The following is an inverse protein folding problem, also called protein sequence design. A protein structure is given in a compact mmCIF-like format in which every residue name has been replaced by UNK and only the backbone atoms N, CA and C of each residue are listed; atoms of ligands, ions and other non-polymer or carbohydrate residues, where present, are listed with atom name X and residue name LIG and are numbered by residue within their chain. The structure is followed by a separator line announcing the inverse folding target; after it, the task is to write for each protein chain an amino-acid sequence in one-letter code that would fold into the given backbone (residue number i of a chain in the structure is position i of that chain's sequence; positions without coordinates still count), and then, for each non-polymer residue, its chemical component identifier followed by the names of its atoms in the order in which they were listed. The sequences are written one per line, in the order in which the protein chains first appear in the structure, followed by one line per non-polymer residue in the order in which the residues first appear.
data_IF_521167025668
#
_entry.id   IF_521167025668
#
_cell.length_a   1.000
_cell.length_b   1.000
_cell.length_c   1.000
_cell.angle_alpha   90.00
_cell.angle_beta   90.00
_cell.angle_gamma   90.00
#
_symmetry.space_group_name_H-M   'P 1'
#
loop_
_entity.id
_entity.type
_entity.pdbx_description
1 polymer ?
#
# COMPACT_ATOMS: atom_id res chain seq x y z
N UNK A 1 21.10 -5.67 -13.21
CA UNK A 1 19.79 -5.08 -12.68
C UNK A 1 19.81 -4.38 -11.19
N UNK A 2 19.46 -3.06 -11.21
CA UNK A 2 19.70 -2.66 -10.09
C UNK A 2 18.16 -2.51 -9.63
N UNK A 3 18.31 -3.59 -8.11
CA UNK A 3 16.86 -3.45 -7.13
C UNK A 3 17.32 -2.29 -6.01
N UNK A 4 16.66 -1.27 -6.46
CA UNK A 4 16.19 0.11 -5.25
C UNK A 4 15.19 -0.61 -4.40
N UNK A 5 16.36 -0.93 -3.14
CA UNK A 5 15.31 -1.56 -1.86
C UNK A 5 14.79 -0.28 -1.55
N UNK A 6 13.48 0.26 -1.43
CA UNK A 6 12.74 1.71 -0.95
C UNK A 6 12.81 1.01 1.30
N UNK A 7 13.63 1.39 1.60
CA UNK A 7 13.57 1.28 3.14
C UNK A 7 12.33 1.70 3.82
N UNK A 8 10.78 1.74 3.05
CA UNK A 8 9.91 2.01 3.37
C UNK A 8 9.41 0.34 3.84
N UNK A 9 8.32 0.44 5.35
CA UNK A 9 7.54 -0.32 5.85
C UNK A 9 6.51 -0.38 5.33
N UNK A 10 6.41 -0.51 4.05
CA UNK A 10 5.14 -0.62 2.61
C UNK A 10 5.14 -2.24 2.31
N UNK A 11 3.93 -1.87 3.19
CA UNK A 11 3.50 -3.79 2.63
C UNK A 11 3.39 -4.20 1.47
N UNK A 12 3.99 -4.53 0.60
CA UNK A 12 4.34 -5.25 -0.61
C UNK A 12 2.93 -4.79 -1.39
N UNK A 13 1.74 -5.36 -0.81
CA UNK A 13 0.27 -5.58 -1.51
C UNK A 13 0.01 -3.92 -2.04
N UNK A 14 0.31 -2.80 -1.57
CA UNK A 14 0.13 -1.35 -1.92
C UNK A 14 1.19 -1.11 -2.63
N UNK A 15 2.24 -2.03 -3.54
CA UNK A 15 3.52 -1.68 -4.04
C UNK A 15 2.69 -2.63 -5.85
N UNK A 16 2.00 -3.92 -5.81
CA UNK A 16 1.52 -4.79 -6.58
C UNK A 16 0.34 -4.73 -6.77
N UNK A 17 -0.72 -3.97 -6.00
CA UNK A 17 -1.77 -4.39 -5.68
C UNK A 17 -2.52 -5.86 -5.45
N UNK A 18 -3.47 -5.39 -4.94
CA UNK A 18 -4.07 -6.78 -4.85
C UNK A 18 -5.53 -7.34 -3.93
N UNK A 19 -6.39 -8.10 -4.02
CA UNK A 19 -7.24 -8.07 -3.61
C UNK A 19 -7.37 -8.98 -2.09
N UNK A 20 -7.85 -7.85 -0.94
CA UNK A 20 -7.91 -9.02 0.80
C UNK A 20 -9.22 -9.22 0.69
N UNK A 21 -9.32 -10.88 0.68
CA UNK A 21 -10.58 -11.32 1.11
C UNK A 21 -10.83 -10.89 2.76
N UNK A 22 -12.35 -10.60 2.83
CA UNK A 22 -12.81 -10.21 3.99
C UNK A 22 -13.34 -11.12 4.70
N UNK A 23 -13.01 -11.25 5.83
CA UNK A 23 -12.86 -11.84 7.18
C UNK A 23 -13.75 -11.61 7.88
N UNK A 24 -14.92 -12.45 8.65
CA UNK A 24 -15.99 -12.01 9.39
C UNK A 24 -14.90 -11.60 10.94
N UNK A 25 -13.99 -11.61 11.14
CA UNK A 25 -13.56 -10.46 12.23
C UNK A 25 -13.13 -8.99 11.73
N UNK A 26 -12.80 -9.09 10.63
CA UNK A 26 -12.69 -7.14 9.85
C UNK A 26 -14.04 -6.99 10.15
N UNK A 27 -15.24 -7.94 9.52
CA UNK A 27 -16.63 -6.62 9.63
C UNK A 27 -16.92 -6.31 11.10
N UNK A 28 -16.42 -6.86 12.14
CA UNK A 28 -16.82 -6.92 13.41
C UNK A 28 -16.27 -5.66 13.53
N UNK A 29 -14.74 -5.85 13.41
CA UNK A 29 -13.67 -4.18 13.47
C UNK A 29 -14.39 -3.26 13.01
N UNK A 30 -14.73 -3.33 11.97
CA UNK A 30 -15.50 -2.14 11.39
C UNK A 30 -16.61 -1.81 12.07
N UNK A 31 -17.42 -2.61 12.26
CA UNK A 31 -18.36 -2.44 13.27
C UNK A 31 -18.40 -1.34 14.89
N UNK A 32 -17.08 -1.79 15.14
CA UNK A 32 -16.60 -1.63 16.25
C UNK A 32 -16.20 0.04 15.87
N UNK A 33 -15.28 0.31 15.05
CA UNK A 33 -14.83 1.50 14.64
C UNK A 33 -15.78 2.41 14.14
N UNK A 34 -16.91 2.11 13.46
CA UNK A 34 -18.16 2.62 13.20
C UNK A 34 -19.51 3.35 14.65
N UNK A 35 -18.95 2.30 15.66
CA UNK A 35 -19.64 3.15 16.72
C UNK A 35 -18.84 3.77 17.36
N UNK A 36 -17.34 3.63 17.48
CA UNK A 36 -16.26 4.39 17.90
C UNK A 36 -16.65 6.01 17.72
N UNK A 37 -16.61 6.25 16.33
CA UNK A 37 -16.09 7.56 15.63
C UNK A 37 -17.62 7.70 14.65
N UNK A 38 -18.36 7.33 14.81
CA UNK A 38 -19.83 7.38 13.77
C UNK A 38 -19.55 7.82 12.51
N UNK A 39 -18.08 7.40 11.37
CA UNK A 39 -17.92 7.69 10.21
C UNK A 39 -18.92 6.38 9.24
N UNK A 40 -19.38 6.75 8.47
CA UNK A 40 -20.06 6.05 7.79
C UNK A 40 -18.88 4.82 6.31
N UNK A 41 -17.94 5.71 6.53
CA UNK A 41 -16.80 4.87 5.71
C UNK A 41 -16.99 3.39 6.68
N UNK A 42 -16.65 3.05 7.56
CA UNK A 42 -16.35 2.23 8.82
C UNK A 42 -17.93 0.83 8.54
N UNK A 43 -19.21 1.75 8.08
CA UNK A 43 -20.44 1.22 8.02
C UNK A 43 -20.41 0.44 7.05
N UNK A 44 -20.21 0.79 5.60
CA UNK A 44 -19.73 0.55 4.34
C UNK A 44 -19.17 -0.42 4.15
N UNK A 45 -18.00 -0.69 5.11
CA UNK A 45 -17.03 -1.50 4.55
C UNK A 45 -17.78 -3.19 5.62
N UNK A 46 -18.39 -2.71 6.30
CA UNK A 46 -18.59 -3.51 7.16
C UNK A 46 -19.71 -4.51 6.45
N UNK A 47 -20.80 -3.66 6.07
CA UNK A 47 -21.67 -4.15 5.10
C UNK A 47 -21.22 -4.64 3.16
N UNK A 48 -20.22 -4.27 3.10
CA UNK A 48 -19.49 -4.41 1.86
C UNK A 48 -19.57 -5.90 1.40
N UNK A 49 -20.77 -6.10 0.39
CA UNK A 49 -21.19 -7.58 -0.01
C UNK A 49 -20.00 -8.23 -1.30
N UNK A 50 -19.24 -7.44 -1.63
CA UNK A 50 -18.27 -8.01 -2.30
C UNK A 50 -17.06 -8.72 -2.04
N UNK A 51 -17.11 -8.87 -0.44
CA UNK A 51 -16.68 -10.10 -0.27
C UNK A 51 -15.29 -9.67 0.15
N UNK A 52 -14.49 -8.84 -0.59
CA UNK A 52 -13.30 -8.09 -0.46
C UNK A 52 -12.82 -6.99 -0.96
N UNK A 53 -11.65 -6.02 0.01
CA UNK A 53 -11.29 -5.11 -0.31
C UNK A 53 -10.16 -5.30 -1.56
N UNK A 54 -10.54 -4.28 -2.51
CA UNK A 54 -9.11 -3.83 -3.77
C UNK A 54 -8.48 -2.92 -3.13
N UNK A 55 -6.99 -3.54 -3.14
CA UNK A 55 -6.07 -2.21 -3.11
C UNK A 55 -5.61 -2.27 -4.91
N UNK A 56 -5.56 -0.62 -5.43
CA UNK A 56 -5.05 -0.55 -6.43
C UNK A 56 -3.78 -0.51 -7.01
N UNK A 57 -2.74 -0.90 -7.45
CA UNK A 57 -1.58 -1.13 -7.75
C UNK A 57 -1.18 0.34 -7.84
N UNK A 58 -0.32 0.87 -6.93
CA UNK A 58 -0.02 2.26 -6.71
C UNK A 58 1.90 2.01 -7.78
N UNK A 59 1.75 2.43 -8.95
CA UNK A 59 3.21 2.25 -9.74
C UNK A 59 3.56 3.84 -8.86
N UNK A 60 5.03 3.16 -7.87
CA UNK A 60 5.36 3.69 -7.39
C UNK A 60 6.49 4.80 -8.55
N UNK A 61 6.56 5.79 -8.98
CA UNK A 61 7.84 6.50 -9.43
C UNK A 61 8.42 5.55 -10.62
N UNK A 62 7.69 5.68 -12.05
CA UNK A 62 9.01 5.01 -13.20
C UNK A 62 9.98 5.86 -13.05
N UNK A 63 10.70 5.10 -12.59
CA UNK A 63 12.57 5.70 -12.73
C UNK A 63 12.97 5.57 -13.77
N UNK A 64 13.05 6.72 -14.69
CA UNK A 64 13.56 7.20 -16.46
C UNK A 64 15.05 6.46 -15.82
N UNK A 65 15.47 6.29 -17.13
CA UNK A 65 17.16 5.53 -16.90
C UNK A 65 17.98 7.13 -16.52
N UNK A 66 17.27 8.35 -16.79
CA UNK A 66 18.37 9.55 -15.76
C UNK A 66 17.51 9.45 -14.50
N UNK A 67 16.83 8.92 -13.88
CA UNK A 67 16.80 8.98 -12.24
C UNK A 67 17.92 7.66 -11.90
N UNK A 68 17.80 6.91 -12.44
CA UNK A 68 18.81 5.55 -12.11
C UNK A 68 20.36 6.15 -12.33
N UNK A 69 20.85 6.81 -13.30
CA UNK A 69 22.10 7.32 -13.32
C UNK A 69 22.10 8.22 -12.38
N UNK A 70 21.16 9.45 -12.03
CA UNK A 70 21.43 10.51 -10.90
C UNK A 70 21.47 9.77 -9.36
N UNK A 71 21.22 8.62 -9.38
CA UNK A 71 21.33 7.52 -8.32
C UNK A 71 22.51 7.04 -7.89
N UNK A 72 23.25 6.26 -9.28
CA UNK A 72 24.39 6.49 -9.18
C UNK A 72 25.67 6.78 -9.02
N UNK A 73 25.62 8.11 -9.56
CA UNK A 73 26.21 9.47 -8.99
C UNK A 73 26.29 9.66 -8.08
N UNK A 74 25.38 9.49 -6.82
CA UNK A 74 24.47 10.00 -5.48
C UNK A 74 25.64 9.04 -4.79
N UNK A 75 25.12 7.85 -4.99
CA UNK A 75 26.22 6.20 -4.27
C UNK A 75 27.58 6.65 -4.41
N UNK A 76 28.08 7.08 -5.45
CA UNK A 76 29.66 7.00 -5.94
C UNK A 76 30.09 7.83 -4.69
N UNK A 77 29.56 9.42 -4.94
CA UNK A 77 30.10 10.47 -4.17
C UNK A 77 29.92 10.14 -2.38
N UNK A 78 28.84 9.21 -1.81
CA UNK A 78 28.90 8.51 -0.35
C UNK A 78 29.71 7.63 0.21
N UNK A 79 30.43 6.98 -0.62
CA UNK A 79 31.14 5.40 -1.14
C UNK A 79 32.32 6.31 -0.58
N UNK A 80 32.84 7.49 -0.76
CA UNK A 80 34.09 8.18 -0.78
C UNK A 80 34.14 8.88 0.35
#
# INVERSE_FOLDING_TARGET
MVIVKFGTVYAEIHNKGGRINMTERMRKFFWAMFRATGDEIYKNMALNKKGYIEIPKREFAKLTEEDIERIKEQIAEITL
#
